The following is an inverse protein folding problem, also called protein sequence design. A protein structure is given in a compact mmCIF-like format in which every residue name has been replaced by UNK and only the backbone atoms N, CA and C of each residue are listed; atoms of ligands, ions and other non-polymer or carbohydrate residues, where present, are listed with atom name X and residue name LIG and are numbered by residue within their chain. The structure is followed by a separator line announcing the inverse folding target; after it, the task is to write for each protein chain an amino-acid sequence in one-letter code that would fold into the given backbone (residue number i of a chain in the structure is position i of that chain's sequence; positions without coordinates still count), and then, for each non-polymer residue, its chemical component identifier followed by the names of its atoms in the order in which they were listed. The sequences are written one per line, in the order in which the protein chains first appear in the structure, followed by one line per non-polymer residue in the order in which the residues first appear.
data_IF_585357865400
#
_entry.id   IF_585357865400
#
_cell.length_a   1.000
_cell.length_b   1.000
_cell.length_c   1.000
_cell.angle_alpha   90.00
_cell.angle_beta   90.00
_cell.angle_gamma   90.00
#
_symmetry.space_group_name_H-M   'P 1'
#
loop_
_entity.id
_entity.type
_entity.pdbx_description
1 polymer ?
#
# COMPACT_ATOMS: atom_id res chain seq x y z
N UNK A 1 -3.62 -21.97 -10.63
CA UNK A 1 -2.48 -21.35 -9.60
C UNK A 1 -3.26 -21.53 -8.23
N UNK A 2 -2.16 -22.14 -7.19
CA UNK A 2 -2.53 -22.59 -6.21
C UNK A 2 -2.86 -21.15 -5.42
N UNK A 3 -3.77 -21.22 -4.26
CA UNK A 3 -3.80 -19.92 -3.20
C UNK A 3 -3.01 -19.67 -2.67
N UNK A 4 -1.95 -20.46 -2.76
CA UNK A 4 -0.28 -20.41 -1.87
C UNK A 4 0.26 -19.46 -2.83
N UNK A 5 0.37 -18.69 -3.92
CA UNK A 5 1.67 -18.76 -4.73
C UNK A 5 1.99 -17.22 -4.47
N UNK A 6 0.55 -16.59 -3.41
CA UNK A 6 0.50 -15.12 -3.50
C UNK A 6 1.01 -14.87 -2.21
N UNK A 7 1.83 -13.64 -1.95
CA UNK A 7 2.11 -12.65 -0.40
C UNK A 7 1.94 -11.41 -0.75
N UNK A 8 1.36 -11.10 0.10
CA UNK A 8 0.70 -9.61 0.16
C UNK A 8 1.36 -9.33 1.67
N UNK A 9 2.35 -7.95 1.49
CA UNK A 9 3.24 -6.96 2.38
C UNK A 9 2.24 -5.77 3.09
N UNK A 10 1.65 -5.95 3.74
CA UNK A 10 1.25 -4.50 4.58
C UNK A 10 1.87 -3.61 5.42
N UNK A 11 1.92 -2.14 4.87
CA UNK A 11 2.38 -1.10 5.59
C UNK A 11 1.31 -0.60 6.68
N UNK A 12 1.33 -1.75 7.30
CA UNK A 12 0.38 -1.37 9.05
C UNK A 12 0.37 -2.38 9.78
N UNK A 13 0.12 -2.57 11.03
CA UNK A 13 -1.03 -3.54 11.61
C UNK A 13 -2.06 -4.34 10.92
N UNK A 14 -2.53 -5.65 11.20
CA UNK A 14 -4.38 -5.95 10.44
C UNK A 14 -4.96 -4.80 11.34
N UNK A 15 -5.08 -4.21 12.30
CA UNK A 15 -6.56 -3.19 12.05
C UNK A 15 -6.13 -1.89 11.55
N UNK A 16 -4.99 -1.44 10.75
CA UNK A 16 -4.60 -0.35 10.29
C UNK A 16 -6.31 -0.42 8.70
N UNK A 17 -5.37 1.07 8.32
CA UNK A 17 -6.97 1.34 7.28
C UNK A 17 -6.56 0.28 5.87
N UNK A 18 -5.21 -0.34 5.88
CA UNK A 18 -4.43 -1.39 4.89
C UNK A 18 -4.94 -2.00 5.30
N UNK A 19 -5.28 -3.16 6.70
CA UNK A 19 -5.32 -4.30 6.77
C UNK A 19 -7.24 -4.77 6.15
N UNK A 20 -7.98 -4.36 6.45
CA UNK A 20 -9.15 -4.48 5.55
C UNK A 20 -9.14 -5.08 4.37
N UNK A 21 -8.40 -4.02 3.61
CA UNK A 21 -8.52 -3.83 2.19
C UNK A 21 -7.68 -4.89 1.65
N UNK A 22 -6.77 -5.23 2.42
CA UNK A 22 -5.66 -6.51 1.57
C UNK A 22 -6.64 -7.75 2.51
N UNK A 23 -7.39 -8.07 3.31
CA UNK A 23 -8.38 -9.05 3.47
C UNK A 23 -9.41 -9.28 2.49
N UNK A 24 -10.35 -7.90 1.94
CA UNK A 24 -11.09 -7.71 0.63
C UNK A 24 -10.62 -8.35 -0.46
N UNK A 25 -9.52 -8.07 -0.54
CA UNK A 25 -8.72 -8.22 -1.68
C UNK A 25 -8.17 -9.41 -2.10
N UNK A 26 -7.77 -10.11 -1.02
CA UNK A 26 -7.09 -11.49 -0.99
C UNK A 26 -6.91 -12.36 -0.14
N UNK A 27 -7.78 -12.57 1.09
CA UNK A 27 -8.24 -13.12 1.97
C UNK A 27 -8.89 -14.53 0.60
N UNK A 28 -8.15 -15.94 1.30
CA UNK A 28 -8.43 -16.99 0.64
C UNK A 28 -7.50 -17.07 -0.90
N UNK A 29 -6.89 -15.91 -1.33
CA UNK A 29 -6.21 -16.41 -2.10
C UNK A 29 -4.52 -15.85 -2.33
N UNK A 30 -4.05 -15.48 -1.28
CA UNK A 30 -2.21 -15.49 -0.60
C UNK A 30 -2.41 -15.45 0.60
N UNK A 31 -1.29 -15.40 1.31
CA UNK A 31 -0.84 -15.15 2.63
C UNK A 31 -0.76 -13.55 2.67
N UNK A 32 -1.38 -13.21 3.69
CA UNK A 32 -0.82 -11.67 4.36
C UNK A 32 -0.06 -11.37 5.56
N UNK A 33 1.24 -10.59 5.03
CA UNK A 33 1.81 -10.36 6.49
C UNK A 33 2.07 -8.64 6.50
N UNK A 34 1.59 -8.86 7.75
CA UNK A 34 1.58 -7.20 8.57
C UNK A 34 2.93 -6.94 8.65
N UNK A 35 3.38 -5.16 8.65
CA UNK A 35 4.39 -4.85 10.05
C UNK A 35 3.79 -4.98 11.61
N UNK A 36 4.70 -5.19 11.78
CA UNK A 36 4.18 -5.65 13.93
C UNK A 36 4.31 -4.13 14.32
N UNK A 37 3.74 -4.01 15.66
CA UNK A 37 4.14 -2.63 16.24
C UNK A 37 5.14 -2.71 16.98
N UNK A 38 5.87 -4.00 17.27
CA UNK A 38 7.23 -4.20 17.68
C UNK A 38 8.49 -3.78 17.54
N UNK A 39 7.91 -2.17 17.08
CA UNK A 39 9.30 -1.77 16.38
C UNK A 39 9.98 -1.92 14.68
N UNK A 40 10.61 -0.97 14.20
CA UNK A 40 11.24 -1.19 12.62
C UNK A 40 11.83 -2.97 12.34
N UNK A 41 12.61 -2.79 13.49
CA UNK A 41 13.78 -4.42 13.39
C UNK A 41 12.27 -5.39 13.47
N UNK A 42 11.46 -5.72 14.79
CA UNK A 42 11.15 -6.83 14.17
C UNK A 42 10.02 -7.19 13.25
N UNK A 43 9.48 -5.93 12.49
CA UNK A 43 8.85 -5.87 11.49
C UNK A 43 9.86 -6.61 10.53
N UNK A 44 11.01 -5.73 10.13
CA UNK A 44 12.31 -6.61 8.98
C UNK A 44 12.17 -7.46 9.29
N UNK A 45 12.48 -8.19 10.38
CA UNK A 45 12.35 -10.02 10.23
C UNK A 45 11.22 -10.47 10.02
N UNK A 46 9.77 -10.07 10.65
CA UNK A 46 8.90 -10.46 10.38
C UNK A 46 8.78 -10.95 8.50
N UNK A 47 8.53 -9.77 8.47
CA UNK A 47 8.37 -9.37 6.25
C UNK A 47 9.82 -10.12 5.75
N UNK A 48 10.57 -10.61 6.31
CA UNK A 48 12.02 -10.83 5.33
C UNK A 48 11.66 -12.24 5.65
N UNK A 49 11.20 -13.22 6.90
CA UNK A 49 10.80 -14.66 7.32
C UNK A 49 9.91 -15.18 6.01
N UNK A 50 8.31 -13.98 5.36
CA UNK A 50 7.74 -14.09 4.79
C UNK A 50 8.36 -14.48 3.53
N UNK A 51 9.21 -13.40 3.08
CA UNK A 51 9.78 -13.23 2.09
C UNK A 51 10.34 -14.53 1.10
N UNK A 52 11.40 -14.68 2.42
CA UNK A 52 11.97 -15.98 2.18
C UNK A 52 11.64 -17.21 1.99
N UNK A 53 10.37 -17.22 2.55
CA UNK A 53 9.14 -18.38 2.63
C UNK A 53 8.97 -18.62 0.90
N UNK A 54 8.96 -17.83 -0.12
CA UNK A 54 8.52 -17.95 -1.23
C UNK A 54 9.48 -18.37 -2.26
N UNK A 55 9.55 -19.29 -3.54
CA UNK A 55 10.36 -19.65 -3.97
C UNK A 55 10.15 -19.40 -5.51
N UNK A 56 8.63 -19.18 -5.50
CA UNK A 56 8.00 -18.54 -6.82
C UNK A 56 6.38 -17.55 -6.47
N UNK A 57 5.75 -17.18 -7.97
CA UNK A 57 4.73 -16.83 -7.67
C UNK A 57 4.93 -15.07 -7.91
N UNK A 58 4.03 -14.38 -7.01
CA UNK A 58 4.04 -13.14 -6.56
C UNK A 58 3.98 -12.35 -5.04
N UNK A 59 4.61 -11.66 -4.99
CA UNK A 59 4.45 -10.20 -3.89
C UNK A 59 3.78 -9.18 -4.43
N UNK A 60 2.31 -8.70 -3.50
CA UNK A 60 1.95 -7.41 -3.56
C UNK A 60 2.49 -6.50 -2.22
N UNK A 61 2.71 -5.56 -2.38
CA UNK A 61 2.97 -4.59 -1.56
C UNK A 61 2.22 -3.76 -1.47
N UNK A 62 1.50 -3.72 -0.43
CA UNK A 62 0.07 -2.05 -0.13
C UNK A 62 0.73 -1.21 0.33
N UNK A 63 0.91 0.30 -0.20
CA UNK A 63 1.12 1.18 0.38
C UNK A 63 2.74 1.30 0.77
N UNK A 64 3.58 1.60 -0.41
CA UNK A 64 5.30 1.39 -0.31
C UNK A 64 5.98 1.75 0.89
N UNK A 65 5.99 1.07 1.72
CA UNK A 65 6.44 1.13 3.03
C UNK A 65 7.86 0.53 3.59
N UNK A 66 8.82 1.18 4.61
CA UNK A 66 9.86 0.46 5.20
C UNK A 66 9.98 0.23 6.12
N UNK A 67 10.04 -1.21 6.23
CA UNK A 67 11.04 -1.87 5.36
C UNK A 67 10.57 -2.83 4.43
N UNK A 68 9.51 -3.21 4.40
CA UNK A 68 8.87 -3.76 3.36
C UNK A 68 9.05 -3.45 2.15
N UNK A 69 8.89 -2.38 1.45
CA UNK A 69 9.57 -2.38 -0.15
C UNK A 69 10.80 -2.76 -0.62
N UNK A 70 11.63 -1.99 -0.05
CA UNK A 70 13.57 -2.22 -0.09
C UNK A 70 13.36 -4.02 0.17
N UNK A 71 12.86 -4.71 1.08
CA UNK A 71 13.45 -6.17 1.21
C UNK A 71 12.37 -7.43 -0.06
N UNK A 72 11.32 -6.67 -0.53
CA UNK A 72 10.67 -7.45 -1.46
C UNK A 72 11.64 -7.02 -2.79
N UNK A 73 11.85 -5.95 -3.31
CA UNK A 73 12.98 -5.75 -4.00
C UNK A 73 14.39 -6.41 -3.63
N UNK A 74 14.55 -6.44 -2.99
CA UNK A 74 16.10 -7.47 -2.68
C UNK A 74 15.36 -8.94 -2.71
N UNK A 75 14.72 -9.48 -2.46
CA UNK A 75 13.76 -10.59 -2.46
C UNK A 75 13.75 -10.93 -4.34
N UNK A 76 13.18 -10.15 -4.97
CA UNK A 76 12.57 -10.19 -6.33
C UNK A 76 14.26 -10.05 -7.00
N UNK A 77 14.86 -9.83 -6.65
CA UNK A 77 16.16 -9.74 -7.32
C UNK A 77 17.39 -10.71 -7.04
N UNK A 78 16.91 -11.07 -5.74
CA UNK A 78 17.81 -12.77 -5.67
C UNK A 78 17.18 -13.96 -6.66
N UNK A 79 15.91 -14.11 -6.51
CA UNK A 79 15.14 -14.57 -7.52
C UNK A 79 13.72 -14.30 -8.69
N UNK A 80 14.36 -14.73 -9.45
CA UNK A 80 13.63 -14.13 -11.06
C UNK A 80 12.75 -14.29 -10.90
N UNK A 81 11.52 -15.87 -10.21
CA UNK A 81 10.60 -16.31 -10.21
C UNK A 81 9.35 -15.72 -9.50
N UNK A 82 10.23 -14.54 -8.67
CA UNK A 82 9.09 -14.07 -7.67
C UNK A 82 8.90 -12.63 -8.97
N UNK A 83 7.28 -12.48 -9.17
CA UNK A 83 6.62 -11.19 -9.69
C UNK A 83 6.64 -10.15 -8.38
N UNK A 84 6.59 -8.92 -8.54
CA UNK A 84 6.60 -7.78 -7.76
C UNK A 84 5.92 -6.77 -8.52
N UNK A 85 4.59 -6.47 -7.33
CA UNK A 85 3.78 -5.41 -7.67
C UNK A 85 3.66 -4.43 -6.52
N UNK A 86 3.46 -3.05 -6.96
CA UNK A 86 3.59 -2.32 -5.50
C UNK A 86 2.06 -1.61 -5.81
N UNK A 87 1.64 -1.51 -4.74
CA UNK A 87 0.38 -0.56 -4.71
C UNK A 87 0.83 1.12 -4.10
N UNK A 88 1.02 1.86 -5.18
CA UNK A 88 1.73 2.95 -4.19
C UNK A 88 0.62 3.78 -3.39
N UNK A 89 1.27 4.26 -2.38
CA UNK A 89 0.14 5.12 -1.11
C UNK A 89 1.22 6.52 -1.34
N UNK A 90 1.04 6.89 -0.37
CA UNK A 90 1.38 8.52 0.08
C UNK A 90 2.94 8.64 -0.14
N UNK A 91 3.89 9.50 -0.98
CA UNK A 91 5.31 9.43 -0.99
C UNK A 91 6.16 9.32 0.16
N UNK A 92 7.00 8.64 0.22
CA UNK A 92 7.98 8.96 2.10
C UNK A 92 8.31 10.55 1.50
N UNK A 93 9.20 10.66 0.83
CA UNK A 93 9.34 12.34 0.81
C UNK A 93 9.38 13.55 1.55
N UNK A 94 7.94 13.61 0.66
CA UNK A 94 6.95 14.75 1.43
C UNK A 94 6.67 14.69 2.52
N UNK A 95 6.22 13.21 3.23
CA UNK A 95 5.66 12.66 4.56
C UNK A 95 6.62 12.95 5.49
N UNK A 96 8.33 12.62 5.32
CA UNK A 96 8.78 13.08 5.97
C UNK A 96 9.54 13.96 6.55
N UNK A 97 9.38 15.15 5.35
CA UNK A 97 9.90 16.55 5.41
C UNK A 97 8.99 17.22 6.18
N UNK A 98 7.45 16.95 5.92
CA UNK A 98 6.65 17.54 6.82
C UNK A 98 6.42 17.09 8.28
N UNK A 99 7.44 16.16 8.73
CA UNK A 99 7.48 15.68 9.98
C UNK A 99 8.47 16.29 10.43
N UNK A 100 8.93 17.14 9.73
CA UNK A 100 10.72 17.73 10.22
C UNK A 100 12.06 16.59 10.37
N UNK A 101 11.68 15.36 9.71
CA UNK A 101 12.62 14.09 10.22
C UNK A 101 14.29 15.00 9.52
N UNK A 102 15.46 14.44 10.39
CA UNK A 102 16.79 14.64 9.77
C UNK A 102 16.63 14.53 7.78
N UNK A 103 17.61 15.85 7.29
CA UNK A 103 17.67 15.42 6.20
C UNK A 103 18.27 14.34 5.43
N UNK A 104 18.75 13.86 6.25
CA UNK A 104 19.54 12.28 5.50
C UNK A 104 18.21 11.14 5.44
N UNK A 105 17.37 10.89 6.44
CA UNK A 105 16.17 10.46 6.11
C UNK A 105 15.47 10.64 4.88
N UNK A 106 15.17 12.18 4.93
CA UNK A 106 14.29 12.88 3.38
C UNK A 106 14.70 12.23 2.23
N UNK A 107 16.61 12.74 2.52
CA UNK A 107 17.21 12.26 1.50
C UNK A 107 17.39 10.92 0.69
N UNK A 108 17.20 9.66 1.81
CA UNK A 108 16.85 8.35 1.36
C UNK A 108 15.47 8.16 1.19
N UNK A 109 14.66 8.70 1.99
CA UNK A 109 13.26 8.62 1.30
C UNK A 109 12.80 9.09 -0.28
N UNK A 110 13.40 10.27 -0.92
CA UNK A 110 13.40 10.61 -2.39
C UNK A 110 14.04 9.65 -3.30
N UNK A 111 15.27 8.87 -2.79
CA UNK A 111 16.12 8.21 -3.64
C UNK A 111 15.22 6.61 -3.44
N UNK A 112 14.04 6.26 -2.62
CA UNK A 112 13.90 5.61 -2.35
C UNK A 112 12.48 5.38 -3.62
N UNK A 113 11.91 6.50 -3.12
CA UNK A 113 10.36 7.04 -4.03
C UNK A 113 10.72 7.05 -5.66
N UNK A 114 12.03 7.52 -6.14
CA UNK A 114 12.90 7.51 -7.36
C UNK A 114 13.23 6.10 -8.22
N UNK A 115 13.23 5.19 -6.94
CA UNK A 115 14.14 3.73 -7.76
C UNK A 115 12.84 2.48 -7.56
N UNK A 116 12.10 2.22 -6.46
CA UNK A 116 11.29 1.55 -5.46
C UNK A 116 9.85 0.99 -6.71
N UNK A 117 9.70 2.19 -7.55
CA UNK A 117 8.34 2.19 -8.88
C UNK A 117 9.22 1.37 -10.08
N UNK A 118 10.49 1.65 -9.86
CA UNK A 118 11.22 1.41 -11.41
C UNK A 118 11.32 0.02 -11.36
N UNK A 119 11.50 -0.91 -10.08
CA UNK A 119 11.55 -2.20 -9.65
C UNK A 119 10.67 -3.25 -10.09
N UNK A 120 9.08 -2.47 -9.54
CA UNK A 120 8.49 -3.44 -10.18
C UNK A 120 7.76 -4.02 -11.25
N UNK A 121 7.35 -5.19 -11.30
CA UNK A 121 6.72 -5.73 -12.17
C UNK A 121 5.27 -4.92 -12.98
N UNK A 122 4.90 -4.50 -11.66
CA UNK A 122 3.72 -3.87 -12.22
C UNK A 122 3.04 -2.80 -10.36
N UNK A 123 2.76 -1.56 -11.54
CA UNK A 123 1.98 -0.93 -9.81
C UNK A 123 0.57 -0.53 -10.12
N UNK A 124 0.22 -0.65 -9.14
CA UNK A 124 -1.18 -0.14 -8.70
C UNK A 124 -1.07 1.26 -7.80
N UNK A 125 -2.92 2.29 -8.74
CA UNK A 125 -2.61 3.31 -7.82
C UNK A 125 -3.78 3.55 -7.57
N UNK A 126 -3.76 4.30 -6.47
CA UNK A 126 -5.39 4.53 -5.34
C UNK A 126 -5.86 5.91 -6.57
N UNK A 127 -4.92 6.46 -6.52
CA UNK A 127 -5.55 8.51 -6.68
C UNK A 127 -4.49 8.32 -8.38
N UNK A 128 -5.13 9.73 -8.95
CA UNK A 128 -4.65 9.31 -10.20
C UNK A 128 -3.15 10.58 -9.73
N UNK A 129 -3.60 11.84 -9.04
CA UNK A 129 -2.37 12.35 -8.47
C UNK A 129 -1.19 11.77 -8.19
N UNK A 130 -1.42 10.19 -7.70
CA UNK A 130 -0.26 9.47 -7.35
C UNK A 130 0.77 8.77 -8.83
N UNK A 131 -0.45 8.47 -9.63
CA UNK A 131 0.37 8.46 -11.10
C UNK A 131 0.61 9.37 -11.57
N UNK A 132 0.64 10.89 -11.53
CA UNK A 132 1.00 12.06 -12.07
C UNK A 132 2.22 12.07 -11.17
N UNK A 133 2.10 12.29 -10.31
CA UNK A 133 3.64 12.72 -9.19
C UNK A 133 4.76 11.25 -9.64
N UNK A 134 4.27 10.55 -9.50
CA UNK A 134 5.26 9.41 -9.81
C UNK A 134 6.04 9.42 -10.85
N UNK A 135 5.06 9.51 -11.95
CA UNK A 135 5.49 9.99 -13.35
C UNK A 135 6.47 10.75 -13.51
N UNK A 136 6.11 12.20 -13.04
CA UNK A 136 7.35 12.95 -13.06
C UNK A 136 8.76 12.74 -12.00
N UNK A 137 8.38 12.21 -10.92
CA UNK A 137 9.59 12.07 -9.93
C UNK A 137 10.39 10.71 -10.79
N UNK A 138 9.90 9.58 -11.91
CA UNK A 138 11.19 8.97 -11.89
C UNK A 138 11.76 9.62 -13.74
N UNK A 139 11.35 10.61 -14.15
CA UNK A 139 11.53 10.90 -15.27
C UNK A 139 12.79 11.34 -15.64
N UNK A 140 13.68 10.69 -16.86
CA UNK A 140 12.67 10.22 -18.13
C UNK A 140 12.34 9.03 -18.34
N UNK A 141 12.87 8.32 -17.64
CA UNK A 141 12.14 6.76 -17.29
C UNK A 141 10.73 6.60 -17.47
N UNK A 142 10.39 5.38 -18.11
CA UNK A 142 9.00 5.13 -18.46
C UNK A 142 8.86 4.18 -16.80
N UNK A 143 7.49 4.62 -16.14
CA UNK A 143 7.10 3.20 -15.03
C UNK A 143 6.92 2.31 -15.84
N UNK A 144 6.78 1.12 -14.53
CA UNK A 144 6.31 -0.29 -15.04
C UNK A 144 4.93 -0.11 -15.11
N UNK A 145 4.05 -1.18 -16.09
CA UNK A 145 2.81 -1.77 -16.53
C UNK A 145 1.96 -1.06 -15.16
N UNK A 146 1.00 0.20 -15.59
CA UNK A 146 -0.02 0.89 -14.38
C UNK A 146 -1.33 0.40 -14.40
N UNK A 147 -1.45 -0.33 -13.12
CA UNK A 147 -3.10 -0.38 -13.40
C UNK A 147 -3.33 -0.01 -11.88
N UNK A 148 -5.22 1.00 -12.43
CA UNK A 148 -6.01 1.75 -11.71
C UNK A 148 -6.96 0.87 -10.76
N UNK A 149 -6.43 1.06 -9.40
CA UNK A 149 -7.28 0.57 -8.40
C UNK A 149 -8.02 1.03 -7.08
N UNK A 150 -8.71 2.33 -7.42
CA UNK A 150 -9.56 3.55 -6.48
C UNK A 150 -9.63 2.16 -5.38
N UNK A 151 -10.11 3.25 -3.94
CA UNK A 151 -10.63 2.49 -2.94
C UNK A 151 -12.05 2.18 -3.26
N UNK A 152 -12.52 1.37 -2.67
CA UNK A 152 -14.20 1.27 -2.92
C UNK A 152 -15.06 1.44 -1.62
N UNK A 153 -16.17 1.90 -1.50
CA UNK A 153 -17.03 1.66 0.15
C UNK A 153 -17.92 1.23 -0.08
N UNK A 154 -17.90 0.45 1.07
CA UNK A 154 -18.85 -0.44 1.92
C UNK A 154 -20.55 0.23 1.78
N UNK A 155 -20.89 -0.20 0.05
CA UNK A 155 -22.63 0.24 0.59
C UNK A 155 -23.45 -0.62 1.28
N UNK A 156 -23.57 -1.37 1.94
CA UNK A 156 -24.27 -1.68 2.84
C UNK A 156 -23.80 -1.36 3.93
N UNK A 157 -23.06 -1.02 4.59
CA UNK A 157 -22.37 -0.28 5.65
C UNK A 157 -22.27 1.43 5.82
N UNK A 158 -22.54 1.72 4.24
CA UNK A 158 -22.56 3.77 3.52
C UNK A 158 -23.61 3.49 2.76
N UNK A 159 -24.67 3.31 3.97
CA UNK A 159 -25.97 3.71 2.79
C UNK A 159 -26.58 4.84 3.19
N UNK A 160 -27.36 5.65 1.93
CA UNK A 160 -27.92 6.97 2.56
C UNK A 160 -29.05 6.28 3.58
N UNK A 161 -28.99 7.36 4.86
CA UNK A 161 -30.00 6.99 5.67
C UNK A 161 -31.23 8.02 5.89
N UNK A 162 -31.56 8.56 4.72
CA UNK A 162 -32.63 9.89 4.83
C UNK A 162 -33.83 9.81 5.53
N UNK A 163 -34.32 8.32 5.62
CA UNK A 163 -35.49 7.83 6.17
C UNK A 163 -35.28 7.46 8.06
N UNK A 164 -33.67 7.78 8.44
CA UNK A 164 -33.83 7.49 9.74
C UNK A 164 -33.72 8.46 10.38
N UNK A 165 -34.94 8.29 11.43
CA UNK A 165 -35.35 9.36 12.60
C UNK A 165 -34.07 10.48 13.29
N UNK A 166 -32.97 9.58 12.85
CA UNK A 166 -31.86 10.07 13.92
C UNK A 166 -30.68 11.26 12.68
N UNK A 167 -31.01 10.68 11.65
CA UNK A 167 -30.33 11.18 10.89
C UNK A 167 -31.35 12.20 10.25
N UNK A 168 -32.62 12.51 10.22
CA UNK A 168 -33.86 13.62 9.93
C UNK A 168 -33.47 14.52 10.90
N UNK A 169 -33.72 14.20 12.66
CA UNK A 169 -32.89 14.77 13.65
C UNK A 169 -32.16 16.00 13.14
N UNK A 170 -31.11 15.25 13.32
CA UNK A 170 -29.72 16.17 12.71
C UNK A 170 -29.73 17.15 11.66
N UNK A 171 -30.58 16.88 10.93
CA UNK A 171 -30.94 17.74 9.55
C UNK A 171 -31.41 19.15 9.91
N UNK A 172 -32.88 18.85 10.95
CA UNK A 172 -33.53 19.77 11.15
C UNK A 172 -32.76 21.02 12.43
N UNK A 173 -31.97 19.98 12.96
CA UNK A 173 -31.24 21.22 14.16
C UNK A 173 -29.79 21.52 12.98
N UNK A 174 -29.71 21.35 12.20
CA UNK A 174 -28.34 22.18 11.45
C UNK A 174 -29.17 22.68 10.55
N UNK A 175 -30.17 23.15 10.60
CA UNK A 175 -31.51 24.07 9.03
C UNK A 175 -31.19 23.20 7.68
N UNK A 176 -30.67 21.96 8.04
CA UNK A 176 -30.15 21.04 6.71
C UNK A 176 -31.65 20.85 5.86
N UNK A 177 -32.46 21.04 6.36
CA UNK A 177 -33.82 20.90 5.45
C UNK A 177 -34.56 21.83 4.71
N UNK A 178 -34.32 21.81 3.33
CA UNK A 178 -35.07 22.82 2.61
C UNK A 178 -36.42 23.05 3.08
#
# INVERSE_FOLDING_TARGET
MSPTDGLVLVNGPPNSVQGPRARALFEGLATIAYKKERGRLGSARALWSALRARASGWIYGIDLGIPGAPLAALRQRQNRGLRLVYELGDPARPLLANQHRPAWQVALADRLDRTLPLRADGLVFRGSYLADYFAKLVAPRALPHRIWLPDGADTGSFRPRRDDPEVAALRREHGLEG
#
